data_IF_406111349788
#
_entry.id   IF_406111349788
#
_cell.length_a   1.000
_cell.length_b   1.000
_cell.length_c   1.000
_cell.angle_alpha   90.00
_cell.angle_beta   90.00
_cell.angle_gamma   90.00
#
_symmetry.space_group_name_H-M   'P 1'
#
loop_
_entity.id
_entity.type
_entity.pdbx_description
1 polymer ?
#
# COMPACT_ATOMS: atom_id res chain seq x y z
N UNK A 1 -10.56 11.90 -23.05
CA UNK A 1 -9.49 11.12 -23.77
C UNK A 1 -9.45 9.92 -24.07
N UNK A 2 -8.94 8.98 -25.31
CA UNK A 2 -8.77 7.69 -25.01
C UNK A 2 -7.39 7.37 -24.17
N UNK A 3 -7.44 6.97 -22.97
CA UNK A 3 -6.65 6.26 -22.18
C UNK A 3 -5.98 5.37 -22.62
N UNK A 4 -5.79 4.29 -23.11
CA UNK A 4 -5.66 2.97 -23.37
C UNK A 4 -6.26 2.55 -24.78
N UNK A 5 -5.69 1.71 -25.78
CA UNK A 5 -6.41 0.93 -26.67
C UNK A 5 -5.77 -0.47 -26.90
N UNK A 6 -6.90 -1.43 -26.25
CA UNK A 6 -6.80 -2.59 -26.09
C UNK A 6 -7.39 -3.46 -27.33
N UNK A 7 -5.90 -3.80 -28.46
CA UNK A 7 -6.23 -4.24 -29.70
C UNK A 7 -7.42 -5.43 -29.98
N UNK A 8 -6.65 -6.63 -28.72
CA UNK A 8 -7.05 -7.42 -28.86
C UNK A 8 -8.66 -7.51 -28.62
N UNK A 9 -9.08 -7.06 -27.64
CA UNK A 9 -11.06 -6.38 -27.37
C UNK A 9 -11.44 -6.02 -28.50
N UNK A 10 -11.06 -5.29 -29.56
CA UNK A 10 -11.05 -4.40 -30.59
C UNK A 10 -11.16 -5.62 -31.35
N UNK A 11 -10.40 -6.85 -31.92
CA UNK A 11 -10.59 -7.71 -32.90
C UNK A 11 -11.21 -8.72 -32.94
N UNK A 12 -11.61 -9.01 -30.96
CA UNK A 12 -12.69 -10.22 -30.61
C UNK A 12 -14.00 -9.59 -29.52
N UNK A 13 -14.48 -8.85 -30.48
CA UNK A 13 -15.65 -7.73 -29.50
C UNK A 13 -16.33 -8.66 -28.75
N UNK A 14 -16.96 -9.88 -29.60
CA UNK A 14 -17.89 -10.78 -29.05
C UNK A 14 -17.06 -11.68 -27.90
N UNK A 15 -16.27 -12.25 -27.40
CA UNK A 15 -15.05 -12.96 -26.60
C UNK A 15 -15.07 -12.62 -25.64
N UNK A 16 -16.01 -13.19 -24.52
CA UNK A 16 -15.60 -12.77 -23.04
C UNK A 16 -14.04 -12.91 -22.79
N UNK A 17 -13.47 -14.56 -23.24
CA UNK A 17 -12.22 -14.74 -23.23
C UNK A 17 -10.94 -14.02 -23.82
N UNK A 18 -11.61 -13.57 -24.88
CA UNK A 18 -10.20 -12.35 -25.44
C UNK A 18 -10.59 -10.88 -24.62
N UNK A 19 -12.11 -10.74 -24.17
CA UNK A 19 -12.06 -9.18 -23.21
C UNK A 19 -11.22 -9.93 -21.96
N UNK A 20 -11.29 -10.49 -21.19
CA UNK A 20 -10.65 -11.16 -19.88
C UNK A 20 -8.75 -10.83 -19.97
N UNK A 21 -8.85 -11.34 -21.34
CA UNK A 21 -7.10 -11.43 -21.32
C UNK A 21 -6.79 -9.56 -22.13
N UNK A 22 -7.44 -9.01 -23.11
CA UNK A 22 -7.01 -8.28 -23.53
C UNK A 22 -7.83 -6.93 -23.28
N UNK A 23 -8.53 -6.86 -22.00
CA UNK A 23 -8.78 -5.53 -21.66
C UNK A 23 -7.99 -4.81 -20.54
N UNK A 24 -7.58 -3.50 -20.89
CA UNK A 24 -6.44 -2.86 -20.06
C UNK A 24 -7.56 -2.45 -18.40
N UNK A 25 -8.78 -2.13 -18.30
CA UNK A 25 -9.66 -2.01 -17.19
C UNK A 25 -10.23 -2.99 -16.34
N UNK A 26 -10.32 -4.23 -17.05
CA UNK A 26 -11.17 -5.10 -16.77
C UNK A 26 -10.69 -6.74 -17.01
N UNK A 27 -9.96 -6.60 -17.22
CA UNK A 27 -8.86 -8.25 -17.43
C UNK A 27 -7.04 -7.85 -17.46
N UNK A 28 -6.45 -8.61 -18.11
CA UNK A 28 -5.07 -8.94 -18.01
C UNK A 28 -3.87 -8.08 -18.58
N UNK A 29 -5.08 -7.25 -19.21
CA UNK A 29 -4.52 -6.27 -20.18
C UNK A 29 -3.30 -6.56 -21.54
N UNK A 30 -3.49 -7.62 -21.88
CA UNK A 30 -2.36 -8.36 -22.73
C UNK A 30 -2.74 -7.37 -24.35
N UNK A 31 -1.76 -6.86 -25.08
CA UNK A 31 -1.71 -6.32 -26.02
C UNK A 31 -2.39 -4.91 -25.89
N UNK A 32 -2.30 -4.20 -24.52
CA UNK A 32 -3.07 -3.05 -24.34
C UNK A 32 -1.97 -2.07 -24.49
N UNK A 33 -2.50 -0.94 -25.17
CA UNK A 33 -1.30 -0.05 -25.57
C UNK A 33 -2.12 1.42 -24.65
N UNK A 34 -1.19 2.12 -23.49
CA UNK A 34 -1.68 3.49 -22.90
C UNK A 34 -1.03 4.52 -24.06
N UNK A 35 -1.63 5.73 -24.23
CA UNK A 35 -1.79 5.94 -25.25
C UNK A 35 -1.39 7.97 -24.48
N UNK A 36 -1.57 8.03 -23.21
CA UNK A 36 -1.40 8.85 -22.61
C UNK A 36 0.02 8.73 -20.81
N UNK A 37 0.42 9.55 -20.80
CA UNK A 37 1.59 8.97 -19.87
C UNK A 37 1.57 9.14 -18.34
N UNK A 38 0.08 9.18 -18.19
CA UNK A 38 -0.42 8.99 -16.97
C UNK A 38 -0.30 7.20 -16.71
N UNK A 39 -0.97 6.52 -17.90
CA UNK A 39 -0.99 5.20 -17.85
C UNK A 39 0.10 4.46 -18.09
N UNK A 40 0.97 5.10 -19.03
CA UNK A 40 2.67 4.61 -18.45
C UNK A 40 2.86 4.76 -17.08
N UNK A 41 2.71 6.05 -16.46
CA UNK A 41 3.38 6.35 -15.07
C UNK A 41 2.46 6.04 -14.17
N UNK A 42 1.27 5.49 -14.04
CA UNK A 42 0.95 4.83 -13.11
C UNK A 42 1.24 3.54 -12.19
N UNK A 43 2.11 2.64 -13.56
CA UNK A 43 2.84 1.83 -13.10
C UNK A 43 4.00 1.91 -11.81
N UNK A 44 5.15 2.55 -12.16
CA UNK A 44 5.95 2.74 -11.63
C UNK A 44 6.29 4.25 -10.84
N UNK A 45 5.52 5.11 -11.40
CA UNK A 45 5.56 6.40 -11.32
C UNK A 45 6.50 7.08 -11.97
N UNK A 46 7.39 7.72 -12.28
CA UNK A 46 7.60 8.49 -13.65
C UNK A 46 8.84 7.22 -14.06
N UNK A 47 8.71 6.44 -14.71
CA UNK A 47 9.84 4.93 -14.96
C UNK A 47 11.57 5.95 -15.14
N UNK A 48 11.29 7.63 -15.84
CA UNK A 48 12.56 7.79 -16.21
C UNK A 48 13.36 8.57 -14.77
N UNK A 49 13.08 8.30 -13.87
CA UNK A 49 13.47 8.76 -12.09
C UNK A 49 13.75 6.96 -11.84
N UNK A 50 13.34 6.04 -12.32
CA UNK A 50 13.75 4.95 -11.37
C UNK A 50 15.20 4.27 -12.26
N UNK A 51 15.81 3.78 -11.13
CA UNK A 51 16.99 2.61 -12.34
C UNK A 51 16.40 1.77 -12.93
N UNK A 52 17.03 1.36 -13.88
CA UNK A 52 16.70 0.23 -14.63
C UNK A 52 16.74 -1.20 -14.45
N UNK A 53 17.44 -1.07 -13.17
CA UNK A 53 17.52 -2.29 -12.49
C UNK A 53 15.92 -2.58 -11.47
N UNK A 54 15.95 -1.49 -11.01
CA UNK A 54 15.06 -1.37 -10.49
C UNK A 54 13.23 -1.75 -10.98
N UNK A 55 13.56 -0.58 -12.25
CA UNK A 55 12.05 -1.00 -13.37
C UNK A 55 12.27 -2.68 -13.73
N UNK A 56 13.30 -2.99 -14.22
CA UNK A 56 13.70 -4.08 -14.75
C UNK A 56 13.06 -5.63 -13.78
N UNK A 57 13.10 -5.81 -12.45
CA UNK A 57 12.66 -5.89 -11.43
C UNK A 57 11.27 -6.19 -11.10
N UNK A 58 10.69 -5.17 -11.14
CA UNK A 58 9.40 -4.68 -10.75
C UNK A 58 8.38 -5.43 -12.20
N UNK A 59 8.91 -5.44 -13.64
CA UNK A 59 8.53 -5.46 -14.74
C UNK A 59 8.66 -7.23 -14.34
N UNK A 60 9.50 -7.83 -14.05
CA UNK A 60 9.43 -9.23 -13.84
C UNK A 60 8.53 -9.69 -12.91
N UNK A 61 8.23 -8.95 -11.89
CA UNK A 61 7.71 -9.34 -10.50
C UNK A 61 5.83 -9.08 -11.27
N UNK A 62 5.95 -7.96 -12.22
CA UNK A 62 4.87 -7.88 -12.10
C UNK A 62 4.10 -9.08 -13.67
N UNK A 63 5.13 -9.38 -14.68
CA UNK A 63 5.22 -10.18 -15.28
C UNK A 63 4.73 -12.23 -14.92
N UNK A 64 4.99 -12.39 -13.51
CA UNK A 64 4.73 -13.75 -12.80
C UNK A 64 3.42 -13.39 -12.07
N UNK A 65 2.90 -11.95 -11.44
CA UNK A 65 2.29 -12.19 -10.75
C UNK A 65 0.79 -11.97 -11.01
N UNK A 66 0.92 -11.23 -12.75
CA UNK A 66 -0.09 -11.01 -13.54
C UNK A 66 -0.25 -12.10 -14.32
N UNK A 67 0.66 -12.44 -14.78
CA UNK A 67 0.26 -13.35 -16.31
C UNK A 67 0.95 -14.97 -15.93
N UNK A 68 1.10 -15.53 -14.88
CA UNK A 68 1.50 -16.77 -14.07
C UNK A 68 0.75 -16.60 -12.90
N UNK A 69 1.15 -16.19 -11.71
CA UNK A 69 0.41 -16.72 -10.50
C UNK A 69 -1.45 -16.05 -11.06
N UNK A 70 -1.17 -15.12 -11.18
CA UNK A 70 -3.13 -14.76 -10.89
C UNK A 70 -4.16 -15.75 -12.39
N UNK A 71 -3.59 -15.82 -13.48
CA UNK A 71 -3.95 -17.19 -14.33
C UNK A 71 -4.15 -18.32 -13.54
N UNK A 72 -3.09 -18.93 -13.36
CA UNK A 72 -2.97 -20.17 -12.27
C UNK A 72 -4.48 -20.18 -11.21
N UNK A 73 -3.84 -19.31 -10.65
CA UNK A 73 -5.05 -19.36 -9.44
C UNK A 73 -6.17 -19.59 -9.92
N UNK A 74 -6.98 -18.61 -10.80
CA UNK A 74 -7.98 -18.36 -11.64
C UNK A 74 -8.43 -19.58 -12.43
N UNK A 75 -7.82 -20.59 -12.97
CA UNK A 75 -8.27 -21.46 -13.77
C UNK A 75 -7.96 -22.95 -12.97
N UNK A 76 -7.11 -23.02 -11.76
CA UNK A 76 -7.34 -23.86 -11.09
C UNK A 76 -8.45 -23.84 -9.76
N UNK A 77 -9.05 -22.23 -10.21
CA UNK A 77 -10.70 -22.48 -9.10
C UNK A 77 -9.87 -22.20 -7.55
N UNK A 78 -9.20 -21.43 -7.25
CA UNK A 78 -8.68 -21.18 -6.12
C UNK A 78 -9.84 -20.28 -5.45
N UNK A 79 -9.83 -20.23 -4.19
CA UNK A 79 -11.22 -20.13 -3.60
C UNK A 79 -12.60 -19.61 -4.51
N UNK A 80 -12.82 -20.81 -5.20
CA UNK A 80 -14.23 -20.78 -6.09
C UNK A 80 -14.05 -19.26 -7.08
N UNK A 81 -12.88 -19.03 -7.18
CA UNK A 81 -12.37 -17.63 -8.33
C UNK A 81 -13.58 -17.37 -9.45
N UNK A 82 -13.54 -18.68 -9.91
CA UNK A 82 -14.20 -18.36 -11.26
C UNK A 82 -15.77 -17.68 -11.22
N UNK A 83 -15.96 -17.50 -9.99
CA UNK A 83 -17.59 -17.27 -9.95
C UNK A 83 -17.30 -15.22 -9.63
N UNK A 84 -16.42 -14.75 -9.87
CA UNK A 84 -16.14 -13.74 -9.81
C UNK A 84 -15.14 -12.69 -10.92
N UNK A 85 -15.31 -11.78 -11.84
CA UNK A 85 -14.05 -11.29 -12.51
C UNK A 85 -12.47 -11.34 -11.96
N UNK A 86 -11.57 -11.66 -12.88
CA UNK A 86 -10.55 -12.10 -12.48
C UNK A 86 -9.96 -10.58 -11.93
N UNK A 87 -10.12 -9.12 -12.17
CA UNK A 87 -9.68 -8.27 -12.39
C UNK A 87 -11.08 -7.29 -11.91
N UNK A 88 -10.60 -7.27 -10.38
CA UNK A 88 -11.65 -6.21 -9.69
C UNK A 88 -11.34 -6.04 -8.76
N UNK A 89 -11.32 -4.46 -8.49
CA UNK A 89 -11.23 -4.14 -6.67
C UNK A 89 -12.65 -3.98 -6.10
N UNK A 90 -13.73 -4.52 -6.68
CA UNK A 90 -15.15 -4.90 -6.22
C UNK A 90 -14.61 -6.08 -4.70
N UNK A 91 -15.94 -6.02 -4.14
CA UNK A 91 -16.17 -7.48 -3.36
C UNK A 91 -17.28 -8.21 -3.86
N UNK A 92 -17.48 -9.82 -3.47
CA UNK A 92 -18.27 -10.52 -4.44
C UNK A 92 -18.69 -11.25 -3.24
N UNK A 93 -19.91 -11.92 -2.98
CA UNK A 93 -20.33 -13.06 -2.92
C UNK A 93 -20.32 -14.36 -3.30
N UNK A 94 -20.19 -15.67 -2.50
CA UNK A 94 -20.11 -16.76 -3.31
C UNK A 94 -20.81 -16.65 -4.46
N UNK A 95 -22.08 -16.39 -4.98
CA UNK A 95 -22.45 -16.50 -6.25
C UNK A 95 -22.05 -15.47 -7.14
N UNK A 96 -21.03 -14.58 -6.61
CA UNK A 96 -20.18 -13.81 -8.29
C UNK A 96 -21.01 -12.57 -7.97
N UNK A 97 -21.79 -12.62 -6.97
CA UNK A 97 -22.94 -10.92 -7.04
C UNK A 97 -21.64 -9.83 -6.40
N UNK A 98 -22.37 -8.76 -6.51
CA UNK A 98 -21.09 -7.22 -5.44
C UNK A 98 -21.88 -7.73 -4.06
N UNK A 99 -20.73 -7.40 -3.01
CA UNK A 99 -21.17 -7.70 -2.00
C UNK A 99 -21.68 -6.50 -1.19
N UNK A 100 -23.04 -6.66 -0.87
CA UNK A 100 -23.83 -5.61 -0.19
C UNK A 100 -23.00 -4.76 1.24
N UNK A 101 -21.99 -3.61 1.22
CA UNK A 101 -21.61 -4.03 2.18
C UNK A 101 -21.95 -2.86 3.69
N UNK A 102 -23.32 -2.26 2.93
CA UNK A 102 -24.11 -1.39 4.59
C UNK A 102 -24.97 -2.23 5.05
N UNK A 103 -24.91 -3.85 4.35
CA UNK A 103 -25.37 -4.88 5.20
C UNK A 103 -24.90 -5.46 6.48
N UNK A 104 -23.80 -5.32 6.27
CA UNK A 104 -22.68 -5.81 7.58
C UNK A 104 -22.25 -4.98 8.59
N UNK A 105 -22.75 -3.52 8.43
CA UNK A 105 -21.97 -2.36 9.54
C UNK A 105 -23.63 -1.68 9.79
N UNK A 106 -23.66 -1.47 10.89
CA UNK A 106 -24.57 -0.64 11.96
C UNK A 106 -24.07 0.34 11.66
N UNK A 107 -25.71 0.93 11.53
CA UNK A 107 -26.55 2.71 12.25
C UNK A 107 -24.75 3.48 13.16
N UNK A 108 -23.93 2.90 13.82
CA UNK A 108 -22.98 3.00 14.54
C UNK A 108 -21.32 2.87 13.91
N UNK A 109 -21.67 2.60 12.93
CA UNK A 109 -19.94 1.71 12.09
C UNK A 109 -19.60 1.07 12.36
N UNK A 110 -20.09 -0.13 13.37
CA UNK A 110 -19.83 -1.36 13.68
C UNK A 110 -19.97 -2.27 12.92
N UNK A 111 -19.41 -3.24 12.80
CA UNK A 111 -19.55 -4.67 12.25
C UNK A 111 -20.13 -5.22 13.14
N UNK A 112 -21.50 -6.14 12.45
CA UNK A 112 -22.52 -6.86 12.11
C UNK A 112 -22.06 -8.05 12.22
N UNK A 113 -21.69 -8.98 13.43
CA UNK A 113 -21.33 -10.30 12.97
C UNK A 113 -22.04 -11.46 12.48
N UNK A 114 -23.18 -10.56 13.01
CA UNK A 114 -24.94 -11.66 12.78
C UNK A 114 -25.27 -11.41 11.12
N UNK A 115 -25.41 -10.19 10.94
CA UNK A 115 -25.52 -10.35 9.23
C UNK A 115 -24.43 -10.41 8.51
N UNK A 116 -23.08 -10.40 8.48
CA UNK A 116 -21.85 -11.10 8.16
C UNK A 116 -21.79 -12.45 8.43
N UNK A 117 -22.59 -13.42 9.35
CA UNK A 117 -23.48 -14.95 9.30
C UNK A 117 -23.77 -15.23 7.98
N UNK A 118 -25.16 -14.64 8.19
CA UNK A 118 -26.45 -14.63 7.37
C UNK A 118 -26.33 -14.32 5.80
N UNK A 119 -25.23 -13.41 5.70
CA UNK A 119 -24.77 -12.98 4.10
C UNK A 119 -23.72 -13.83 3.44
N UNK A 120 -22.94 -14.72 4.53
CA UNK A 120 -21.96 -15.10 4.31
C UNK A 120 -20.60 -14.55 3.95
N UNK A 121 -19.55 -15.22 3.67
CA UNK A 121 -17.88 -14.84 3.61
C UNK A 121 -17.98 -13.79 2.26
N UNK A 122 -16.84 -12.93 2.59
CA UNK A 122 -16.92 -11.91 1.44
C UNK A 122 -15.61 -12.62 0.68
N UNK A 123 -15.78 -12.41 -0.60
CA UNK A 123 -14.65 -12.93 -1.54
C UNK A 123 -14.13 -11.85 -2.02
N UNK A 124 -13.13 -12.07 -2.43
CA UNK A 124 -12.12 -11.22 -3.36
C UNK A 124 -11.78 -11.52 -4.75
N UNK A 125 -11.23 -10.46 -5.84
CA UNK A 125 -11.07 -10.80 -6.52
C UNK A 125 -9.79 -11.87 -6.73
N UNK A 126 -9.27 -12.41 -7.64
CA UNK A 126 -8.32 -13.27 -7.67
C UNK A 126 -7.06 -12.76 -7.58
N UNK A 127 -7.09 -11.61 -8.93
CA UNK A 127 -6.11 -10.33 -8.85
C UNK A 127 -5.61 -9.71 -7.90
N UNK A 128 -6.73 -9.37 -6.87
CA UNK A 128 -6.75 -8.35 -5.75
C UNK A 128 -6.05 -9.13 -4.58
N UNK A 129 -6.72 -10.77 -4.07
CA UNK A 129 -6.24 -11.94 -3.03
C UNK A 129 -4.71 -11.50 -3.19
N UNK A 130 -4.12 -12.11 -4.42
CA UNK A 130 -2.97 -12.55 -4.86
C UNK A 130 -1.84 -11.06 -4.53
N UNK A 131 -2.22 -10.05 -5.05
CA UNK A 131 -1.78 -8.20 -4.67
C UNK A 131 -1.46 -8.13 -3.11
N UNK A 132 -2.52 -8.72 -2.21
CA UNK A 132 -2.78 -8.85 -1.11
C UNK A 132 -1.82 -9.38 -0.02
N UNK A 133 -1.54 -10.68 -0.70
CA UNK A 133 -0.49 -11.74 -0.65
C UNK A 133 0.90 -11.11 -0.92
N UNK A 134 1.28 -10.73 -1.94
CA UNK A 134 2.75 -10.37 -2.03
C UNK A 134 3.20 -8.75 -1.81
N UNK A 135 2.15 -8.35 -1.23
CA UNK A 135 2.01 -6.87 -0.16
C UNK A 135 2.52 -7.26 1.34
N UNK A 136 1.69 -8.22 1.85
CA UNK A 136 2.62 -8.83 2.98
C UNK A 136 4.11 -9.41 3.05
N UNK A 137 4.49 -10.40 1.81
CA UNK A 137 6.21 -10.60 1.49
C UNK A 137 6.39 -9.15 1.12
N UNK A 138 6.01 -8.31 0.38
CA UNK A 138 6.68 -7.14 0.18
C UNK A 138 7.65 -6.32 1.29
N UNK A 139 6.80 -6.51 2.16
CA UNK A 139 6.87 -5.72 4.18
C UNK A 139 8.33 -6.47 4.70
N UNK A 140 8.10 -7.93 4.84
CA UNK A 140 8.80 -8.69 5.26
C UNK A 140 9.88 -8.72 4.54
N UNK A 141 10.12 -8.93 2.93
CA UNK A 141 11.28 -8.79 2.27
C UNK A 141 11.90 -7.41 2.27
N UNK A 142 11.23 -6.19 2.31
CA UNK A 142 11.93 -5.32 2.52
C UNK A 142 13.03 -5.14 4.09
N UNK A 143 11.91 -5.34 5.06
CA UNK A 143 13.36 -5.47 6.53
C UNK A 143 14.38 -6.60 6.69
N UNK A 144 14.11 -7.88 5.80
CA UNK A 144 15.43 -8.88 5.75
C UNK A 144 16.47 -8.17 4.63
N UNK A 145 15.95 -7.20 3.61
CA UNK A 145 16.71 -6.95 2.71
C UNK A 145 17.63 -5.42 3.17
N UNK A 146 16.95 -4.59 3.95
CA UNK A 146 17.63 -3.29 4.75
C UNK A 146 18.59 -4.24 5.78
N UNK A 147 18.36 -5.01 6.32
CA UNK A 147 18.96 -5.60 7.20
C UNK A 147 20.24 -6.34 7.10
N UNK A 148 20.08 -6.90 5.99
CA UNK A 148 21.23 -7.96 5.54
C UNK A 148 21.97 -6.99 4.58
N UNK A 149 21.49 -6.10 3.88
CA UNK A 149 22.51 -5.60 2.56
C UNK A 149 23.02 -4.03 2.99
N UNK A 150 21.90 -3.44 4.15
CA UNK A 150 22.67 -2.07 4.70
C UNK A 150 22.68 -2.10 5.98
N UNK A 151 22.53 -3.32 6.74
CA UNK A 151 22.48 -2.96 8.14
C UNK A 151 23.79 -3.00 8.63
N UNK A 152 24.82 -3.10 8.20
CA UNK A 152 26.38 -2.93 8.61
C UNK A 152 26.61 -1.15 8.45
N UNK A 153 26.21 -0.92 7.26
CA UNK A 153 26.29 0.89 6.44
C UNK A 153 25.29 1.34 7.87
N UNK A 154 24.17 0.78 7.85
CA UNK A 154 23.33 1.61 8.96
C UNK A 154 24.13 1.53 10.49
N UNK A 155 24.51 0.45 11.06
CA UNK A 155 25.52 0.76 12.06
C UNK A 155 26.28 1.88 12.13
N UNK A 156 27.62 1.82 11.13
CA UNK A 156 28.64 2.51 11.07
C UNK A 156 27.99 4.26 11.04
N UNK A 157 26.92 4.21 9.84
CA UNK A 157 26.08 5.90 9.60
C UNK A 157 25.60 6.30 10.61
N UNK A 158 24.84 5.59 11.89
CA UNK A 158 24.65 5.68 12.93
C UNK A 158 25.87 6.46 14.15
N UNK A 159 26.41 5.23 13.96
CA UNK A 159 28.03 5.41 14.79
C UNK A 159 28.16 7.00 14.73
N UNK A 160 28.52 7.28 13.06
CA UNK A 160 29.37 7.86 12.55
C UNK A 160 28.40 9.30 12.51
N UNK A 161 27.35 9.70 12.80
CA UNK A 161 26.24 10.84 12.70
C UNK A 161 25.99 11.29 14.46
N UNK A 162 26.30 10.39 15.23
CA UNK A 162 26.66 10.79 16.51
C UNK A 162 27.86 11.05 16.53
N UNK A 163 29.32 11.20 15.87
CA UNK A 163 30.35 11.52 15.99
C UNK A 163 30.53 13.18 14.86
N UNK A 164 29.77 13.24 14.16
CA UNK A 164 30.54 14.28 12.65
C UNK A 164 31.14 13.85 12.04
N UNK A 165 31.53 12.85 12.05
CA UNK A 165 32.86 11.99 11.06
C UNK A 165 32.74 12.84 9.63
N UNK A 166 31.91 12.05 8.56
CA UNK A 166 31.90 11.91 7.31
C UNK A 166 30.69 13.00 6.96
N UNK A 167 30.97 14.16 6.04
CA UNK A 167 30.33 15.73 5.80
C UNK A 167 30.34 14.98 4.38
N UNK A 168 29.15 15.31 3.61
CA UNK A 168 29.07 14.67 1.96
C UNK A 168 29.08 16.37 1.86
N UNK A 169 29.45 16.28 0.68
CA UNK A 169 30.19 17.53 -0.34
C UNK A 169 28.70 18.84 -0.43
N UNK A 170 27.20 18.09 -0.50
CA UNK A 170 26.18 18.86 -0.48
C UNK A 170 26.11 19.19 0.98
N UNK A 171 26.16 18.13 2.34
CA UNK A 171 25.94 19.10 3.68
C UNK A 171 26.95 20.09 3.78
N UNK A 172 28.11 20.05 3.39
CA UNK A 172 28.95 21.11 3.48
C UNK A 172 29.14 22.37 2.61
N UNK A 173 28.47 22.28 1.39
CA UNK A 173 27.49 23.52 0.68
C UNK A 173 25.81 23.81 1.47
N UNK A 174 25.34 23.26 2.27
CA UNK A 174 24.49 23.09 3.02
C UNK A 174 24.39 23.79 4.58
N UNK A 175 25.80 23.38 4.95
CA UNK A 175 26.09 24.51 6.11
C UNK A 175 26.34 26.22 5.91
N UNK A 176 26.48 26.72 5.09
CA UNK A 176 26.14 28.03 4.43
C UNK A 176 24.76 28.57 4.99
N UNK A 177 23.69 27.73 5.03
CA UNK A 177 22.33 28.19 5.35
C UNK A 177 22.32 27.89 7.00
N UNK A 178 21.75 28.61 7.51
CA UNK A 178 21.52 28.14 9.77
C UNK A 178 20.79 27.25 9.52
N UNK A 179 20.90 25.98 10.71
CA UNK A 179 19.97 25.04 10.63
C UNK A 179 18.70 25.62 11.33
N UNK A 180 17.73 25.11 10.58
CA UNK A 180 16.49 25.01 11.65
C UNK A 180 16.75 24.73 13.41
N UNK A 181 16.36 25.11 14.16
CA UNK A 181 16.21 24.28 14.96
C UNK A 181 15.21 23.44 15.21
N UNK A 182 16.36 22.21 15.49
CA UNK A 182 15.40 20.71 15.91
C UNK A 182 14.19 21.08 16.70
N UNK A 183 14.52 21.68 17.87
CA UNK A 183 13.10 21.40 18.85
C UNK A 183 11.71 22.12 17.94
N UNK A 184 11.32 23.22 16.85
CA UNK A 184 10.43 23.39 16.15
C UNK A 184 9.88 21.61 15.76
N UNK A 185 10.81 21.30 14.99
CA UNK A 185 9.95 19.94 14.66
C UNK A 185 9.54 19.17 15.59
N UNK A 186 10.41 18.52 16.73
CA UNK A 186 10.08 18.45 18.06
C UNK A 186 8.61 18.93 18.79
N UNK A 187 8.29 19.69 19.07
CA UNK A 187 7.16 20.78 19.06
C UNK A 187 6.11 20.61 18.10
N UNK A 188 6.25 20.64 16.78
CA UNK A 188 4.99 20.38 15.75
C UNK A 188 4.82 18.72 16.13
N UNK A 189 5.71 17.84 16.65
CA UNK A 189 5.15 16.29 16.30
C UNK A 189 4.62 16.61 17.68
N UNK A 190 4.93 16.63 18.81
CA UNK A 190 3.99 16.64 19.68
C UNK A 190 2.59 17.04 20.00
N UNK A 191 2.70 18.37 19.33
CA UNK A 191 1.00 18.93 19.32
C UNK A 191 0.29 18.06 18.28
N UNK A 192 0.90 17.94 17.46
CA UNK A 192 0.23 17.05 16.36
C UNK A 192 -0.29 15.63 16.92
N UNK A 193 0.90 15.16 17.81
CA UNK A 193 -0.11 13.80 18.13
C UNK A 193 -0.62 14.00 19.07
N UNK A 194 -0.85 15.30 20.63
CA UNK A 194 -1.62 15.86 21.03
C UNK A 194 -2.74 15.91 20.40
N UNK A 195 -3.32 16.88 19.69
CA UNK A 195 -4.21 17.25 18.99
C UNK A 195 -5.00 16.01 18.48
N UNK A 196 -4.08 14.79 17.77
CA UNK A 196 -4.81 13.47 16.98
C UNK A 196 -5.40 12.85 18.39
N UNK A 197 -4.74 12.67 19.15
CA UNK A 197 -5.32 11.82 20.51
C UNK A 197 -6.40 12.73 21.61
N UNK A 198 -6.15 13.99 21.18
CA UNK A 198 -7.81 14.41 21.50
C UNK A 198 -8.59 14.59 20.43
N UNK A 199 -8.61 14.79 19.52
CA UNK A 199 -9.71 14.47 18.27
C UNK A 199 -10.22 13.01 18.38
N UNK A 200 -9.18 12.12 18.77
CA UNK A 200 -10.07 10.74 18.93
C UNK A 200 -10.39 10.17 19.86
N UNK A 201 -9.83 10.98 20.90
CA UNK A 201 -10.95 10.94 22.20
C UNK A 201 -11.72 11.29 22.34
N UNK A 202 -11.94 12.96 21.94
CA UNK A 202 -13.40 13.32 22.26
C UNK A 202 -14.52 13.02 20.87
N UNK A 203 -14.40 12.66 20.09
CA UNK A 203 -14.74 11.92 18.69
C UNK A 203 -14.83 10.81 18.98
N UNK A 204 -15.38 10.54 19.96
CA UNK A 204 -14.61 8.65 19.95
C UNK A 204 -15.72 7.95 19.35
N UNK A 205 -17.60 7.83 19.58
CA UNK A 205 -18.07 7.75 18.78
C UNK A 205 -18.05 7.32 17.59
N UNK A 206 -17.33 8.45 16.94
CA UNK A 206 -17.22 8.44 15.39
C UNK A 206 -15.90 8.11 14.74
N UNK A 207 -14.91 8.14 15.53
CA UNK A 207 -13.26 7.49 15.07
C UNK A 207 -13.07 6.49 15.46
N UNK A 208 -13.83 6.03 16.72
CA UNK A 208 -13.36 5.03 17.18
C UNK A 208 -12.25 4.12 17.69
N UNK A 209 -11.31 5.04 17.70
CA UNK A 209 -9.78 4.91 17.67
C UNK A 209 -9.43 4.90 19.38
N UNK A 210 -9.27 4.30 20.10
CA UNK A 210 -8.77 4.54 21.68
C UNK A 210 -7.34 5.29 21.24
N UNK A 211 -6.41 6.08 22.09
CA UNK A 211 -5.39 6.97 22.42
C UNK A 211 -4.29 5.86 22.24
N UNK A 212 -4.37 4.19 22.63
CA UNK A 212 -3.22 3.81 22.50
C UNK A 212 -2.76 3.20 21.01
N UNK A 213 -4.22 3.35 20.17
CA UNK A 213 -4.17 2.51 18.55
C UNK A 213 -3.37 4.10 17.66
N UNK A 214 -3.67 5.15 18.13
CA UNK A 214 -2.47 6.52 17.55
C UNK A 214 -1.02 6.65 18.07
N UNK A 215 -0.90 5.84 18.86
CA UNK A 215 1.05 5.71 19.69
C UNK A 215 1.56 4.77 18.97
N UNK A 216 0.04 3.57 18.43
CA UNK A 216 0.74 2.48 17.94
C UNK A 216 0.97 2.56 16.64
N UNK A 217 0.49 3.68 15.73
CA UNK A 217 0.72 4.15 15.04
C UNK A 217 1.32 5.10 14.90
N UNK A 218 1.85 5.71 15.32
CA UNK A 218 3.20 6.68 15.15
C UNK A 218 4.53 5.88 15.51
N UNK A 219 4.40 4.56 16.42
CA UNK A 219 5.48 3.89 16.26
C UNK A 219 5.85 3.12 15.09
N UNK A 220 4.45 2.14 14.70
CA UNK A 220 4.97 1.31 13.46
C UNK A 220 5.52 2.76 11.96
N UNK A 221 4.99 3.61 12.04
CA UNK A 221 5.59 4.47 11.45
C UNK A 221 7.03 4.82 11.41
N UNK A 222 7.08 4.96 12.36
CA UNK A 222 8.87 5.39 13.10
C UNK A 222 9.50 4.28 12.46
N UNK A 223 9.06 3.40 13.06
CA UNK A 223 9.92 2.26 12.61
C UNK A 223 10.15 1.35 10.88
N UNK A 224 8.90 1.92 10.51
CA UNK A 224 9.15 1.58 8.85
C UNK A 224 9.85 2.24 8.09
N UNK A 225 9.79 3.86 8.41
CA UNK A 225 10.38 5.10 7.99
C UNK A 225 11.84 5.05 7.54
N UNK A 226 12.59 4.15 8.51
CA UNK A 226 14.15 3.95 7.74
C UNK A 226 14.30 2.89 6.78
N UNK A 227 13.46 1.83 7.16
CA UNK A 227 13.61 0.52 6.15
C UNK A 227 12.99 1.33 5.20
N UNK A 228 12.08 1.44 4.58
CA UNK A 228 11.34 2.29 3.28
C UNK A 228 12.33 3.27 2.68
N UNK A 229 12.90 4.21 3.52
CA UNK A 229 13.50 5.44 2.66
C UNK A 229 14.76 5.15 2.39
N UNK A 230 15.40 3.87 3.15
CA UNK A 230 16.38 3.24 2.13
C UNK A 230 16.33 2.91 0.58
N UNK A 231 14.97 1.88 0.76
CA UNK A 231 14.64 1.52 -1.10
C UNK A 231 14.31 2.92 -1.42
N UNK A 232 13.12 3.71 -0.98
CA UNK A 232 13.35 4.76 -1.73
C UNK A 232 14.27 4.87 -2.32
N UNK A 233 15.21 5.68 -1.64
CA UNK A 233 16.39 6.74 -1.94
C UNK A 233 17.31 5.64 -2.88
N UNK A 234 17.02 4.34 -2.75
CA UNK A 234 17.88 3.79 -4.05
C UNK A 234 17.59 3.18 -4.91
N UNK A 235 15.97 2.67 -4.75
CA UNK A 235 14.99 2.31 -6.07
C UNK A 235 13.96 3.45 -6.69
N UNK A 236 13.73 4.22 -6.23
CA UNK A 236 12.93 5.21 -6.21
C UNK A 236 11.15 4.90 -5.87
N UNK A 237 11.12 3.72 -5.42
CA UNK A 237 10.14 3.16 -5.20
C UNK A 237 9.68 3.33 -3.59
N UNK A 238 8.13 3.30 -3.53
CA UNK A 238 7.94 3.01 -1.90
C UNK A 238 6.92 2.18 -1.47
N UNK A 239 7.28 0.86 -0.89
CA UNK A 239 6.36 0.02 -0.42
C UNK A 239 5.03 0.45 0.51
N UNK A 240 3.55 0.24 0.34
CA UNK A 240 3.20 0.93 0.59
C UNK A 240 2.43 0.14 2.16
N UNK A 241 2.45 1.07 3.52
CA UNK A 241 1.96 0.28 4.58
C UNK A 241 0.65 -0.19 5.24
N UNK A 242 -0.25 0.27 3.84
CA UNK A 242 -1.40 -0.04 4.29
C UNK A 242 -2.02 -1.31 4.60
N UNK A 243 -1.42 -2.26 3.74
CA UNK A 243 -1.75 -4.02 4.29
C UNK A 243 -1.46 -4.04 5.53
N UNK A 244 -0.75 -4.11 5.92
CA UNK A 244 0.48 -4.14 7.23
C UNK A 244 -0.92 -3.98 8.67
N UNK A 245 -0.73 -2.50 8.50
CA UNK A 245 -1.73 -1.86 9.23
C UNK A 245 -3.20 -2.01 9.37
N UNK A 246 -3.53 -2.02 8.13
CA UNK A 246 -5.33 -3.11 8.40
C UNK A 246 -5.42 -4.00 9.12
N UNK A 247 -4.12 -5.08 8.79
CA UNK A 247 -4.22 -6.14 9.29
C UNK A 247 -3.67 -6.14 10.86
N UNK A 248 -2.89 -5.30 11.76
CA UNK A 248 -2.72 -5.43 12.64
C UNK A 248 -4.07 -5.02 13.71
N UNK A 249 -4.40 -3.70 13.44
CA UNK A 249 -5.91 -3.24 13.80
C UNK A 249 -6.71 -4.03 13.85
N UNK A 250 -6.71 -4.46 12.50
CA UNK A 250 -8.18 -5.66 12.33
C UNK A 250 -7.90 -6.73 13.31
N UNK A 251 -6.88 -7.40 14.00
CA UNK A 251 -6.94 -8.12 15.12
C UNK A 251 -7.07 -7.71 16.31
N UNK A 252 -5.81 -6.44 16.69
CA UNK A 252 -6.01 -6.26 17.94
C UNK A 252 -7.45 -5.41 18.37
N UNK A 253 -7.78 -4.71 17.13
CA UNK A 253 -9.38 -3.94 18.12
C UNK A 253 -10.41 -4.61 16.88
N UNK A 254 -10.70 -5.76 16.90
CA UNK A 254 -11.91 -6.14 15.88
C UNK A 254 -13.19 -5.59 16.32
N UNK A 255 -13.91 -6.18 14.75
CA UNK A 255 -15.50 -5.03 14.77
C UNK A 255 -15.63 -3.60 14.64
N UNK A 256 -14.52 -2.97 14.54
CA UNK A 256 -14.52 -1.30 13.98
C UNK A 256 -13.87 -1.03 13.23
N UNK A 257 -14.64 -1.53 11.59
CA UNK A 257 -13.86 -0.66 10.54
C UNK A 257 -13.60 0.88 10.78
N UNK A 258 -14.01 1.87 11.23
CA UNK A 258 -13.36 3.00 11.13
C UNK A 258 -12.18 3.00 11.78
N UNK A 259 -12.23 2.76 12.91
CA UNK A 259 -11.25 2.74 13.83
C UNK A 259 -9.86 2.20 12.93
N UNK A 260 -10.04 1.57 12.40
CA UNK A 260 -9.34 0.25 11.11
C UNK A 260 -8.57 1.21 10.39
N UNK A 261 -9.74 2.36 9.51
CA UNK A 261 -9.44 3.28 8.20
C UNK A 261 -8.69 4.24 9.05
N UNK A 262 -8.77 4.87 10.00
CA UNK A 262 -7.97 5.77 11.27
C UNK A 262 -6.62 5.71 11.69
N UNK A 263 -6.73 4.39 12.07
CA UNK A 263 -5.31 3.72 12.36
C UNK A 263 -4.50 3.32 10.68
N UNK A 264 -4.81 2.80 9.23
CA UNK A 264 -4.08 3.18 8.71
C UNK A 264 -3.56 4.74 8.25
N UNK A 265 -4.72 5.73 7.82
CA UNK A 265 -4.19 6.89 7.59
C UNK A 265 -2.87 7.46 8.65
N UNK A 266 -2.74 7.47 9.86
CA UNK A 266 -1.89 7.59 10.84
C UNK A 266 -0.70 7.02 10.72
N UNK A 267 -0.49 5.48 10.25
CA UNK A 267 0.47 5.06 10.20
C UNK A 267 0.92 5.18 8.78
N UNK A 268 0.38 4.68 7.33
CA UNK A 268 0.93 5.11 6.79
C UNK A 268 1.31 6.66 5.59
N UNK A 269 0.24 7.26 6.44
CA UNK A 269 0.33 8.56 5.61
C UNK A 269 1.39 9.49 6.16
N UNK A 270 1.53 9.63 7.15
CA UNK A 270 2.57 10.03 8.36
C UNK A 270 3.89 9.28 7.53
N UNK A 271 3.97 8.11 7.42
CA UNK A 271 5.11 7.55 6.53
C UNK A 271 5.02 8.53 5.20
N UNK A 272 4.59 8.30 4.45
CA UNK A 272 4.32 8.93 3.50
C UNK A 272 4.76 10.24 3.27
N UNK A 273 4.32 11.10 3.84
CA UNK A 273 4.61 12.26 4.38
C UNK A 273 6.06 12.71 4.93
N UNK A 274 7.12 11.93 5.72
CA UNK A 274 7.84 11.85 5.99
C UNK A 274 9.22 11.63 5.19
N UNK A 275 8.79 10.71 4.43
CA UNK A 275 9.52 10.43 3.05
C UNK A 275 9.32 11.48 2.15
N UNK A 276 8.20 11.86 1.93
CA UNK A 276 8.62 13.08 1.02
C UNK A 276 9.25 14.46 1.30
N UNK A 277 9.11 14.46 2.88
CA UNK A 277 9.85 15.50 3.23
C UNK A 277 11.44 15.58 3.24
N UNK A 278 12.00 14.40 3.23
CA UNK A 278 13.35 13.86 3.11
C UNK A 278 14.02 14.20 1.78
#
# INVERSE_FOLDING_TARGET
>A
MLTSLSWICWVFPNSVFAQQLGSGLYGLGIGSIGLDWASVSSYLGSPLASPWFATANVAAGFFIIMYVITPIAYWFNFYKARNFPIFSDGLFTESGQKYNITSIVDSQFHFDTKAYEKNGPLYLSTFFAVTYGVGFASLTATIVHVLLFHGSEIWQLSKSAFQEKRVDVHTKLMRRYKQVPEWWFICILIVNIAVTVFACEYYIEQLQLPWWGVLLACAIAFFFTLPIGIITATTNQTPGLNIITEYIMGYLYPGRPVANMCFKVYGYISMSQALTFL
#
